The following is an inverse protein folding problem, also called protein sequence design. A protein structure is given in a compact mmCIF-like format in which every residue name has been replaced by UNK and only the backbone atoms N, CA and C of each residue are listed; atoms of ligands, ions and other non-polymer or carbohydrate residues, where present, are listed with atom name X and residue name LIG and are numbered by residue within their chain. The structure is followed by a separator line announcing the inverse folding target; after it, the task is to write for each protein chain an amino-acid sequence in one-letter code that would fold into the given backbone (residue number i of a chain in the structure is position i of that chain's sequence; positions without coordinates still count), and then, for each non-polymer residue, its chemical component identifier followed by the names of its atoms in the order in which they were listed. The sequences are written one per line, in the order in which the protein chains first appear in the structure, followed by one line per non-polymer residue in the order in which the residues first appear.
data_IF_730797556282
#
_entry.id   IF_730797556282
#
_cell.length_a   1.000
_cell.length_b   1.000
_cell.length_c   1.000
_cell.angle_alpha   90.00
_cell.angle_beta   90.00
_cell.angle_gamma   90.00
#
_symmetry.space_group_name_H-M   'P 1'
#
loop_
_entity.id
_entity.type
_entity.pdbx_description
1 polymer ?
#
# COMPACT_ATOMS: atom_id res chain seq x y z
N UNK A 1 4.23 -20.22 9.54
CA UNK A 1 4.09 -19.45 8.69
C UNK A 1 2.47 -19.81 7.89
N UNK A 2 2.50 -20.76 7.21
CA UNK A 2 1.03 -21.73 6.48
C UNK A 2 0.11 -20.95 7.28
N UNK A 3 -0.60 -21.13 8.74
CA UNK A 3 -1.16 -20.77 9.15
C UNK A 3 -1.58 -19.74 8.72
N UNK A 4 -0.74 -18.56 9.29
CA UNK A 4 -1.31 -17.24 9.10
C UNK A 4 -1.48 -16.72 7.72
N UNK A 5 -0.87 -17.10 6.78
CA UNK A 5 -1.34 -17.35 5.25
C UNK A 5 -2.25 -17.82 5.09
N UNK A 6 -2.87 -18.71 5.52
CA UNK A 6 -4.48 -19.41 5.36
C UNK A 6 -5.23 -18.80 6.07
N UNK A 7 -5.06 -18.16 7.31
CA UNK A 7 -6.07 -16.83 7.98
C UNK A 7 -6.10 -16.00 7.14
N UNK A 8 -5.20 -15.01 6.43
CA UNK A 8 -5.52 -13.89 5.74
C UNK A 8 -6.07 -13.87 4.50
N UNK A 9 -5.92 -15.35 3.83
CA UNK A 9 -6.54 -15.41 2.99
C UNK A 9 -8.22 -15.56 3.01
N UNK A 10 -8.48 -16.47 3.75
CA UNK A 10 -9.65 -16.24 4.46
C UNK A 10 -10.20 -15.40 5.07
N UNK A 11 -9.53 -14.27 5.49
CA UNK A 11 -10.34 -12.92 5.90
C UNK A 11 -10.18 -11.91 4.24
N UNK A 12 -9.46 -12.22 3.39
CA UNK A 12 -9.48 -11.26 1.93
C UNK A 12 -10.96 -11.59 1.28
N UNK A 13 -11.27 -12.58 1.20
CA UNK A 13 -11.93 -13.13 0.67
C UNK A 13 -14.09 -13.02 1.63
N UNK A 14 -14.84 -12.07 0.84
CA UNK A 14 -15.50 -11.35 1.32
C UNK A 14 -17.04 -12.36 1.91
N UNK A 15 -17.01 -13.46 1.25
CA UNK A 15 -17.99 -14.55 1.11
C UNK A 15 -17.56 -15.89 1.60
N UNK A 16 -16.34 -15.79 2.54
CA UNK A 16 -15.77 -17.07 3.07
C UNK A 16 -16.61 -17.78 3.72
N UNK A 17 -16.56 -18.96 3.35
CA UNK A 17 -17.48 -19.80 4.39
C UNK A 17 -16.87 -20.27 5.88
N UNK A 18 -15.24 -19.96 5.62
CA UNK A 18 -14.68 -19.90 7.27
C UNK A 18 -14.72 -18.59 8.08
N UNK A 19 -15.37 -17.49 7.34
CA UNK A 19 -14.75 -16.03 7.70
C UNK A 19 -15.88 -16.14 9.10
N UNK A 20 -17.26 -16.52 9.09
CA UNK A 20 -17.86 -16.33 10.37
C UNK A 20 -17.82 -17.33 11.51
N UNK A 21 -16.77 -18.63 11.50
CA UNK A 21 -17.11 -19.84 11.87
C UNK A 21 -16.01 -19.34 13.84
N UNK A 22 -17.40 -18.94 14.23
CA UNK A 22 -16.51 -18.95 15.85
C UNK A 22 -16.92 -20.34 16.52
N UNK A 23 -16.08 -20.61 17.68
CA UNK A 23 -16.33 -22.03 18.35
C UNK A 23 -17.28 -21.70 19.56
N UNK A 24 -18.90 -22.33 19.28
CA UNK A 24 -19.67 -22.48 20.40
C UNK A 24 -19.17 -22.09 21.48
N UNK A 25 -19.61 -21.40 22.95
CA UNK A 25 -19.15 -21.45 24.14
C UNK A 25 -19.71 -22.55 24.51
N UNK A 26 -20.15 -23.66 24.66
CA UNK A 26 -20.21 -24.82 25.18
C UNK A 26 -19.33 -25.92 24.90
N UNK A 27 -19.15 -25.68 23.53
CA UNK A 27 -17.74 -26.65 22.86
C UNK A 27 -16.41 -26.05 23.56
N UNK A 28 -16.72 -24.53 23.69
CA UNK A 28 -14.88 -23.46 24.20
C UNK A 28 -14.70 -24.59 25.48
N UNK A 29 -15.97 -24.40 26.38
CA UNK A 29 -15.87 -25.31 27.54
C UNK A 29 -15.17 -26.32 28.01
N UNK A 30 -15.80 -27.84 26.71
CA UNK A 30 -14.81 -28.72 26.60
C UNK A 30 -14.17 -29.00 26.70
N UNK A 31 -13.50 -28.22 25.69
CA UNK A 31 -12.32 -28.45 25.06
C UNK A 31 -11.36 -27.30 26.06
N UNK A 32 -11.68 -26.82 26.86
CA UNK A 32 -10.47 -26.39 28.18
C UNK A 32 -10.74 -26.94 29.14
N UNK A 33 -12.06 -28.17 29.42
CA UNK A 33 -11.97 -29.41 30.22
C UNK A 33 -11.03 -30.22 29.72
N UNK A 34 -10.94 -30.30 28.95
CA UNK A 34 -9.63 -31.57 28.56
C UNK A 34 -8.58 -31.35 27.78
N UNK A 35 -7.52 -31.19 28.46
CA UNK A 35 -6.10 -31.25 28.21
C UNK A 35 -5.22 -31.86 27.04
N UNK A 36 -5.89 -32.77 26.17
CA UNK A 36 -5.32 -33.37 25.76
C UNK A 36 -5.88 -33.08 23.94
N UNK A 37 -6.84 -32.38 23.77
CA UNK A 37 -7.89 -31.35 22.65
C UNK A 37 -7.35 -30.37 22.20
N UNK A 38 -6.94 -30.55 21.39
CA UNK A 38 -6.62 -29.12 20.48
C UNK A 38 -7.89 -28.79 19.62
N UNK A 39 -7.82 -27.33 20.07
CA UNK A 39 -8.69 -26.04 19.72
C UNK A 39 -8.51 -26.25 17.98
N UNK A 40 -9.86 -26.31 17.63
CA UNK A 40 -9.78 -25.62 16.20
C UNK A 40 -9.51 -24.54 15.48
N UNK A 41 -8.72 -24.58 14.16
CA UNK A 41 -7.95 -23.83 13.91
C UNK A 41 -7.98 -22.32 13.88
N UNK A 42 -9.46 -21.80 13.65
CA UNK A 42 -9.96 -20.84 13.58
C UNK A 42 -9.88 -20.38 15.23
N UNK A 43 -9.65 -20.90 16.21
CA UNK A 43 -9.61 -20.34 17.98
C UNK A 43 -7.76 -20.07 17.65
N UNK A 44 -7.44 -21.42 17.45
CA UNK A 44 -5.90 -21.49 17.90
C UNK A 44 -5.15 -20.31 16.87
N UNK A 45 -5.70 -19.84 15.94
CA UNK A 45 -4.74 -18.62 14.67
C UNK A 45 -5.18 -17.78 15.76
N UNK A 46 -6.59 -17.58 15.97
CA UNK A 46 -6.64 -15.74 16.91
C UNK A 46 -5.49 -15.81 17.83
N UNK A 47 -4.95 -16.83 18.62
CA UNK A 47 -4.11 -16.48 19.64
C UNK A 47 -3.06 -15.77 19.04
N UNK A 48 -2.51 -16.60 18.32
CA UNK A 48 -1.38 -16.51 17.05
C UNK A 48 -0.96 -15.13 16.60
N UNK A 49 -2.42 -14.77 16.22
CA UNK A 49 -2.81 -13.39 15.53
C UNK A 49 -1.99 -12.26 16.76
N UNK A 50 -3.09 -12.57 17.85
CA UNK A 50 -2.98 -11.46 19.07
C UNK A 50 -1.32 -11.29 19.20
N UNK A 51 -0.40 -12.22 19.76
CA UNK A 51 0.30 -12.36 20.14
C UNK A 51 1.55 -11.63 19.09
N UNK A 52 1.09 -11.80 17.32
CA UNK A 52 1.75 -11.08 16.96
C UNK A 52 1.40 -9.60 16.25
N UNK A 53 0.66 -8.96 17.33
CA UNK A 53 -0.03 -7.74 17.55
C UNK A 53 -0.90 -7.57 16.04
N UNK A 54 -0.98 -8.74 15.61
CA UNK A 54 -2.22 -8.27 13.93
C UNK A 54 -3.66 -8.35 14.52
N UNK A 55 -4.14 -7.89 15.74
CA UNK A 55 -5.59 -8.23 16.18
C UNK A 55 -7.01 -7.43 15.49
N UNK A 56 -5.92 -6.13 15.38
CA UNK A 56 -6.99 -5.02 14.87
C UNK A 56 -6.78 -4.73 13.61
N UNK A 57 -5.86 -5.56 12.69
CA UNK A 57 -5.88 -5.14 11.67
C UNK A 57 -7.12 -5.66 10.46
N UNK A 58 -7.80 -4.54 9.97
CA UNK A 58 -8.36 -4.92 8.82
C UNK A 58 -7.80 -4.79 7.83
N UNK A 59 -8.11 -6.38 7.21
CA UNK A 59 -7.75 -6.87 6.11
C UNK A 59 -8.84 -6.33 4.43
N UNK A 60 -8.41 -6.23 3.85
CA UNK A 60 -8.51 -5.77 2.11
C UNK A 60 -9.17 -6.91 1.71
N UNK A 61 -10.64 -6.66 1.69
CA UNK A 61 -11.30 -7.76 1.10
C UNK A 61 -10.98 -7.88 -0.65
N UNK A 62 -10.93 -8.44 -1.07
CA UNK A 62 -10.73 -9.19 -2.83
C UNK A 62 -12.19 -9.23 -2.93
N UNK A 63 -12.85 -8.34 -3.93
CA UNK A 63 -14.15 -8.62 -4.79
C UNK A 63 -14.05 -9.47 -6.13
N UNK A 64 -14.72 -10.24 -6.39
CA UNK A 64 -14.41 -10.64 -7.57
C UNK A 64 -15.16 -10.42 -8.68
N UNK A 65 -13.96 -9.47 -9.60
CA UNK A 65 -13.91 -8.84 -10.86
C UNK A 65 -15.13 -6.98 -10.71
N UNK A 66 -13.77 -6.73 -10.39
CA UNK A 66 -14.40 -5.11 -10.27
C UNK A 66 -14.34 -4.64 -12.17
N UNK A 67 -14.11 -5.75 -12.86
CA UNK A 67 -14.24 -5.02 -14.30
C UNK A 67 -14.15 -6.18 -15.28
N UNK A 68 -14.88 -6.96 -16.25
CA UNK A 68 -14.46 -7.59 -16.75
C UNK A 68 -13.54 -8.24 -17.80
N UNK A 69 -12.87 -9.33 -17.74
CA UNK A 69 -11.40 -9.42 -18.43
C UNK A 69 -11.11 -8.66 -19.75
N UNK A 70 -12.36 -8.38 -20.76
CA UNK A 70 -12.62 -7.88 -21.51
C UNK A 70 -12.41 -6.14 -21.62
N UNK A 71 -12.74 -5.56 -20.37
CA UNK A 71 -12.61 -4.19 -20.24
C UNK A 71 -11.37 -3.92 -18.85
N UNK A 72 -10.45 -4.41 -18.98
CA UNK A 72 -9.12 -4.27 -18.26
C UNK A 72 -8.74 -2.66 -18.92
N UNK A 73 -8.94 -1.34 -17.80
CA UNK A 73 -8.60 -0.73 -18.31
C UNK A 73 -6.96 -0.53 -18.59
N UNK A 74 -7.07 0.73 -19.76
CA UNK A 74 -5.59 1.08 -20.46
C UNK A 74 -4.84 1.87 -19.25
N UNK A 75 -3.59 1.74 -18.45
CA UNK A 75 -2.97 2.71 -17.58
C UNK A 75 -1.90 3.59 -18.88
N UNK A 76 -1.63 4.45 -18.59
CA UNK A 76 -0.07 5.08 -19.83
C UNK A 76 -0.10 5.95 -18.69
N UNK A 77 1.65 6.26 -18.58
CA UNK A 77 1.80 7.53 -17.84
C UNK A 77 3.17 8.25 -18.87
N UNK A 78 3.88 9.30 -18.81
CA UNK A 78 4.89 9.63 -19.78
C UNK A 78 5.77 9.96 -18.30
N UNK A 79 7.09 9.95 -18.97
CA UNK A 79 8.33 9.66 -18.73
C UNK A 79 9.69 10.75 -19.52
N UNK A 80 9.31 11.75 -19.23
CA UNK A 80 10.10 12.62 -19.96
C UNK A 80 11.75 12.65 -19.66
N UNK A 81 12.30 11.81 -18.39
CA UNK A 81 13.60 11.65 -18.12
C UNK A 81 14.01 10.28 -18.79
N UNK A 82 13.52 9.56 -19.18
CA UNK A 82 13.90 8.34 -19.49
C UNK A 82 15.27 8.04 -20.38
N UNK A 83 15.62 9.10 -20.94
CA UNK A 83 16.75 9.00 -21.71
C UNK A 83 17.85 9.79 -21.09
N UNK A 84 17.82 9.95 -19.87
CA UNK A 84 18.75 10.51 -18.93
C UNK A 84 19.57 9.41 -17.82
N UNK A 85 20.19 8.97 -17.44
CA UNK A 85 20.72 8.18 -16.33
C UNK A 85 21.01 9.09 -15.13
N UNK A 86 20.17 8.50 -13.60
CA UNK A 86 20.71 9.86 -12.58
C UNK A 86 21.79 9.56 -12.21
N UNK A 87 22.66 8.79 -12.45
CA UNK A 87 24.17 8.40 -11.76
C UNK A 87 25.02 9.32 -12.35
N UNK A 88 24.53 10.07 -13.87
CA UNK A 88 25.26 11.00 -14.56
C UNK A 88 25.24 11.85 -14.55
N UNK A 89 23.86 12.05 -14.85
CA UNK A 89 22.73 13.80 -15.23
C UNK A 89 22.61 14.41 -13.65
N UNK A 90 23.35 15.52 -13.94
CA UNK A 90 23.47 17.44 -12.38
C UNK A 90 22.11 17.12 -12.09
N UNK A 91 21.70 16.94 -10.88
CA UNK A 91 20.06 17.42 -10.54
C UNK A 91 19.68 18.40 -11.57
N UNK A 92 20.35 19.47 -12.00
CA UNK A 92 19.47 20.53 -12.52
C UNK A 92 19.09 20.53 -13.63
N UNK A 93 19.47 19.26 -14.48
CA UNK A 93 19.19 19.18 -15.32
C UNK A 93 17.81 18.64 -15.48
N UNK A 94 17.34 17.69 -14.57
CA UNK A 94 16.08 17.34 -14.03
C UNK A 94 15.13 18.28 -14.09
N UNK A 95 15.36 19.47 -13.21
CA UNK A 95 14.81 20.23 -12.92
C UNK A 95 14.61 21.19 -14.03
N UNK A 96 15.39 21.14 -14.85
CA UNK A 96 14.65 21.79 -16.32
C UNK A 96 14.24 21.53 -17.43
N UNK A 97 14.36 20.02 -17.33
CA UNK A 97 13.25 18.94 -17.65
C UNK A 97 12.08 19.43 -17.23
N UNK A 98 12.13 19.03 -15.91
CA UNK A 98 10.79 19.08 -15.41
C UNK A 98 10.15 20.66 -15.86
N UNK A 99 10.34 21.47 -15.70
CA UNK A 99 10.04 23.17 -15.73
C UNK A 99 9.29 23.46 -17.11
N UNK A 100 10.72 22.80 -18.56
CA UNK A 100 9.85 22.20 -19.57
C UNK A 100 8.63 21.35 -19.75
N UNK A 101 8.56 20.29 -18.89
CA UNK A 101 7.55 19.69 -19.22
C UNK A 101 5.89 20.36 -18.11
N UNK A 102 6.55 20.83 -17.38
CA UNK A 102 5.44 21.53 -16.71
C UNK A 102 4.59 22.70 -17.33
N UNK A 103 5.52 23.09 -18.41
CA UNK A 103 5.34 24.28 -19.06
C UNK A 103 4.32 24.00 -20.24
N UNK A 104 4.60 22.78 -20.60
CA UNK A 104 3.90 22.16 -21.68
C UNK A 104 2.34 21.51 -21.25
N UNK A 105 2.25 21.37 -20.03
CA UNK A 105 1.27 20.80 -19.46
C UNK A 105 0.40 21.83 -18.49
N UNK A 106 0.58 23.57 -18.95
CA UNK A 106 0.29 24.52 -17.70
C UNK A 106 -1.44 24.57 -17.34
N UNK A 107 -2.08 24.17 -18.10
CA UNK A 107 -3.12 24.15 -17.68
C UNK A 107 -3.63 22.80 -16.66
N UNK A 108 -3.06 21.90 -17.13
CA UNK A 108 -2.94 20.96 -15.81
C UNK A 108 -2.81 21.27 -14.40
N UNK A 109 -3.26 21.26 -13.27
CA UNK A 109 -2.99 21.27 -11.98
C UNK A 109 -1.91 19.90 -11.93
N UNK A 110 -0.77 20.35 -10.93
CA UNK A 110 0.20 19.69 -10.79
C UNK A 110 -0.31 19.16 -9.09
N UNK A 111 -0.43 17.45 -8.85
CA UNK A 111 -0.43 16.97 -7.60
C UNK A 111 0.61 15.95 -7.77
N UNK A 112 1.71 15.92 -5.98
CA UNK A 112 2.78 15.21 -5.97
C UNK A 112 1.98 14.16 -5.41
N UNK A 113 2.98 12.87 -5.44
CA UNK A 113 2.88 11.82 -4.50
C UNK A 113 3.65 11.22 -3.79
N UNK A 114 4.13 10.50 -2.62
CA UNK A 114 5.34 10.14 -2.24
C UNK A 114 4.78 9.16 -1.53
N UNK A 115 5.26 7.90 -0.99
CA UNK A 115 5.59 7.18 0.29
C UNK A 115 6.33 6.70 1.21
N UNK A 116 6.18 6.97 1.82
CA UNK A 116 7.64 6.53 2.82
C UNK A 116 7.13 5.44 4.18
N UNK A 117 8.38 4.56 4.03
CA UNK A 117 8.43 3.20 4.90
C UNK A 117 9.62 3.50 5.51
N UNK A 118 9.88 3.29 6.90
CA UNK A 118 11.15 3.18 7.39
C UNK A 118 10.58 2.20 8.72
N UNK A 119 11.27 1.69 9.89
CA UNK A 119 11.18 0.80 11.23
C UNK A 119 10.15 1.61 11.95
N UNK A 120 8.74 0.92 12.19
CA UNK A 120 7.57 1.19 13.00
C UNK A 120 6.93 1.86 12.63
N UNK A 121 7.17 2.80 11.03
CA UNK A 121 6.69 4.15 10.62
C UNK A 121 6.55 3.89 9.26
N UNK A 122 5.63 3.93 8.90
CA UNK A 122 4.12 3.90 7.10
C UNK A 122 3.88 4.81 6.89
N UNK A 123 3.75 6.36 6.30
CA UNK A 123 2.93 7.06 5.83
C UNK A 123 3.19 7.56 4.40
N UNK A 124 1.91 7.90 3.69
CA UNK A 124 2.05 8.40 2.38
C UNK A 124 1.85 10.30 2.26
N UNK A 125 2.12 11.09 1.22
CA UNK A 125 2.37 12.61 1.36
C UNK A 125 2.03 12.90 0.28
N UNK A 126 0.81 13.71 0.22
CA UNK A 126 0.34 14.42 -1.48
C UNK A 126 0.42 15.95 -1.47
N UNK A 127 0.98 16.64 -2.11
CA UNK A 127 1.26 17.72 -2.46
C UNK A 127 0.61 18.35 -3.48
N UNK A 128 -1.25 18.90 -3.17
CA UNK A 128 -1.93 19.52 -4.09
C UNK A 128 -1.66 21.02 -4.03
N UNK A 129 -0.88 21.78 -4.46
CA UNK A 129 -0.77 23.29 -3.80
C UNK A 129 -2.26 23.57 -3.73
N UNK A 130 -2.18 24.86 -2.81
CA UNK A 130 -1.27 25.22 -2.18
C UNK A 130 -1.70 24.59 -0.76
N UNK A 131 -1.71 22.89 -1.03
CA UNK A 131 -2.63 22.33 0.34
C UNK A 131 -1.37 21.07 0.38
N UNK A 132 -1.32 20.51 1.62
CA UNK A 132 -0.37 19.33 1.31
C UNK A 132 -1.30 18.42 2.87
N UNK A 133 -1.37 16.93 2.30
CA UNK A 133 -1.75 16.12 2.80
C UNK A 133 -1.15 15.45 3.19
N UNK A 134 -0.99 14.12 4.48
CA UNK A 134 -0.01 13.14 4.78
C UNK A 134 -1.48 12.19 5.47
N UNK A 135 -1.05 11.03 5.06
CA UNK A 135 -1.71 9.91 5.96
C UNK A 135 -1.07 8.97 6.59
N UNK A 136 -1.06 8.52 7.75
CA UNK A 136 -0.34 7.18 8.63
C UNK A 136 -0.84 5.93 8.22
N UNK A 137 -0.33 4.97 7.57
CA UNK A 137 -0.67 3.69 7.44
C UNK A 137 -0.18 1.99 8.41
N UNK A 138 -0.70 1.43 8.17
CA UNK A 138 -0.41 0.23 9.28
C UNK A 138 0.72 0.16 8.77
N UNK A 139 1.38 -0.31 9.72
CA UNK A 139 3.33 -0.82 9.60
C UNK A 139 3.67 -1.99 8.64
N UNK A 140 2.44 -2.97 8.06
CA UNK A 140 2.56 -4.15 7.77
C UNK A 140 2.29 -3.97 6.39
N UNK A 141 2.06 -2.60 5.82
CA UNK A 141 1.83 -2.03 4.42
C UNK A 141 3.27 -2.15 3.94
N UNK A 142 3.51 -2.92 2.58
CA UNK A 142 4.55 -2.50 1.51
C UNK A 142 4.96 -1.05 1.15
N UNK A 143 5.96 -0.84 0.53
CA UNK A 143 6.18 0.51 -0.01
C UNK A 143 5.58 0.66 -1.05
N UNK A 144 5.06 -0.25 -1.56
CA UNK A 144 4.12 -0.36 -3.19
C UNK A 144 3.10 -0.18 -2.61
N UNK A 145 2.66 -0.77 -1.59
CA UNK A 145 1.04 -0.31 -1.09
C UNK A 145 1.15 0.89 -0.91
N UNK A 146 1.71 1.85 0.01
CA UNK A 146 2.00 3.04 -0.15
C UNK A 146 1.94 3.95 -0.89
N UNK A 147 2.78 3.78 -2.04
CA UNK A 147 2.87 4.44 -2.64
C UNK A 147 1.67 4.66 -3.77
N UNK A 148 1.14 3.45 -4.23
CA UNK A 148 -0.33 3.54 -4.81
C UNK A 148 -1.59 4.16 -4.09
N UNK A 149 -1.00 3.77 -2.69
CA UNK A 149 -2.61 4.47 -1.50
C UNK A 149 -2.25 6.29 -1.97
N UNK A 150 -0.94 6.46 -2.21
CA UNK A 150 -0.89 8.29 -2.16
C UNK A 150 -1.31 8.37 -3.40
N UNK A 151 -1.38 7.88 -4.58
CA UNK A 151 -2.04 8.04 -5.50
C UNK A 151 -3.69 7.50 -5.46
N UNK A 152 -3.78 6.63 -4.99
CA UNK A 152 -5.49 6.47 -4.35
C UNK A 152 -6.02 8.11 -3.90
N UNK A 153 -5.34 8.33 -2.68
CA UNK A 153 -5.54 9.72 -1.48
C UNK A 153 -5.46 10.95 -3.18
N UNK A 154 -4.36 10.81 -4.04
CA UNK A 154 -4.69 12.27 -4.63
C UNK A 154 -5.76 12.23 -5.22
N UNK A 155 -6.45 11.03 -5.74
CA UNK A 155 -7.93 11.19 -6.99
C UNK A 155 -8.61 11.34 -6.01
N UNK A 156 -8.88 10.81 -4.69
CA UNK A 156 -9.81 10.97 -4.20
C UNK A 156 -9.79 12.69 -3.85
N UNK A 157 -8.88 13.63 -3.65
CA UNK A 157 -8.80 14.79 -3.59
C UNK A 157 -9.00 15.59 -4.66
N UNK A 158 -8.96 15.56 -5.89
CA UNK A 158 -9.21 15.54 -7.24
C UNK A 158 -10.14 15.26 -7.38
N UNK A 159 -11.56 14.56 -7.05
CA UNK A 159 -13.19 14.44 -7.24
C UNK A 159 -13.22 15.46 -5.89
N UNK A 160 -12.84 15.64 -5.30
CA UNK A 160 -13.57 16.66 -4.49
C UNK A 160 -12.99 18.66 -5.25
N UNK A 161 -12.28 18.47 -6.05
CA UNK A 161 -11.86 19.65 -6.81
C UNK A 161 -12.48 20.06 -7.68
N UNK A 162 -12.34 21.25 -8.27
CA UNK A 162 -13.33 22.12 -9.35
C UNK A 162 -12.96 21.71 -10.82
N UNK A 163 -12.10 22.06 -10.83
CA UNK A 163 -11.40 21.77 -11.98
C UNK A 163 -11.09 20.37 -12.85
N UNK A 164 -10.84 19.59 -13.81
CA UNK A 164 -10.83 18.92 -14.63
C UNK A 164 -9.70 18.00 -15.44
N UNK A 165 -8.47 19.24 -15.25
CA UNK A 165 -7.33 18.72 -15.91
C UNK A 165 -6.43 18.69 -14.78
N UNK A 166 -6.07 17.38 -14.30
CA UNK A 166 -4.88 17.15 -13.30
C UNK A 166 -3.56 15.92 -13.88
N UNK A 167 -2.47 16.47 -13.25
CA UNK A 167 -0.93 15.82 -13.44
C UNK A 167 -0.42 15.32 -12.44
N UNK A 168 -0.51 13.66 -11.95
CA UNK A 168 -0.06 13.40 -10.80
C UNK A 168 0.93 12.96 -11.02
N UNK A 169 2.31 13.36 -10.34
CA UNK A 169 3.27 13.30 -9.87
C UNK A 169 4.28 12.33 -8.94
N UNK A 170 4.62 10.98 -9.25
CA UNK A 170 5.44 10.43 -8.48
C UNK A 170 6.78 9.67 -8.82
N UNK A 171 7.31 9.47 -7.83
CA UNK A 171 9.03 8.89 -8.43
C UNK A 171 8.15 7.40 -8.34
N UNK A 172 7.50 7.08 -7.89
CA UNK A 172 7.86 5.25 -7.60
C UNK A 172 7.45 4.87 -8.97
N UNK A 173 8.25 4.44 -10.06
CA UNK A 173 8.22 3.57 -11.05
C UNK A 173 7.57 1.99 -10.86
N UNK A 174 7.78 1.55 -9.59
CA UNK A 174 6.74 0.33 -9.16
C UNK A 174 6.02 0.68 -8.78
N UNK A 175 5.25 1.33 -8.40
CA UNK A 175 3.52 1.76 -8.61
C UNK A 175 2.97 2.20 -9.99
N UNK A 176 3.87 3.01 -10.82
CA UNK A 176 3.45 3.13 -12.14
C UNK A 176 3.35 1.41 -13.21
N UNK A 177 4.64 0.72 -12.89
CA UNK A 177 4.32 -0.67 -13.29
C UNK A 177 3.10 -1.63 -12.91
N UNK A 178 2.82 -1.45 -11.93
CA UNK A 178 1.60 -2.10 -11.44
C UNK A 178 0.52 -1.84 -11.96
N UNK A 179 0.17 0.06 -12.30
CA UNK A 179 -1.03 -0.15 -12.67
C UNK A 179 -0.86 -0.02 -14.29
N UNK A 180 0.46 -0.09 -15.07
CA UNK A 180 0.67 -0.32 -16.48
C UNK A 180 0.17 -1.80 -16.57
N UNK A 181 0.39 -3.04 -15.91
CA UNK A 181 0.09 -4.12 -16.05
C UNK A 181 -0.88 -4.55 -15.38
N UNK A 182 -2.19 -4.15 -15.46
CA UNK A 182 -3.51 -4.67 -14.93
C UNK A 182 -3.70 -6.33 -15.44
N UNK A 183 -3.98 -7.12 -14.72
CA UNK A 183 -3.93 -8.70 -14.63
C UNK A 183 -5.16 -8.75 -13.36
N UNK A 184 -5.48 -10.27 -13.72
CA UNK A 184 -6.47 -10.91 -12.68
C UNK A 184 -5.36 -10.95 -10.78
N UNK A 185 -4.22 -10.91 -10.71
CA UNK A 185 -3.46 -11.10 -9.55
C UNK A 185 -2.87 -9.37 -9.50
N UNK A 186 -3.57 -8.55 -10.02
CA UNK A 186 -3.34 -7.02 -9.74
C UNK A 186 -3.26 -6.44 -8.39
N UNK A 187 -2.56 -5.90 -7.55
CA UNK A 187 -2.66 -5.07 -6.66
C UNK A 187 -4.54 -4.57 -5.74
N UNK A 188 -4.52 -4.84 -5.07
CA UNK A 188 -5.73 -4.75 -4.69
C UNK A 188 -6.23 -2.98 -4.45
N UNK A 189 -4.96 -1.95 -3.97
CA UNK A 189 -5.28 -0.69 -4.32
C UNK A 189 -5.16 -0.53 -5.53
N UNK A 190 -4.25 -0.95 -6.71
CA UNK A 190 -4.86 -0.71 -7.69
C UNK A 190 -5.95 -0.78 -8.54
N UNK A 191 -6.47 -1.83 -8.36
CA UNK A 191 -8.17 -2.18 -8.54
C UNK A 191 -8.87 -1.03 -7.80
N UNK A 192 -9.08 -0.24 -6.40
CA UNK A 192 -9.58 0.90 -6.60
C UNK A 192 -8.90 2.00 -7.09
N UNK A 193 -7.98 1.93 -7.45
CA UNK A 193 -7.54 3.19 -8.88
C UNK A 193 -7.93 3.30 -9.35
N UNK A 194 -8.35 2.14 -10.08
CA UNK A 194 -8.78 1.98 -11.37
C UNK A 194 -10.30 2.18 -11.23
N UNK A 195 -11.11 2.03 -10.33
CA UNK A 195 -12.29 1.95 -10.08
C UNK A 195 -12.19 3.79 -10.21
N UNK A 196 -12.00 4.60 -9.17
CA UNK A 196 -11.53 5.53 -9.22
C UNK A 196 -11.58 6.81 -10.24
N UNK A 197 -10.27 6.21 -10.73
CA UNK A 197 -9.71 6.77 -12.49
C UNK A 197 -11.41 6.44 -13.62
N UNK A 198 -11.59 5.76 -13.68
CA UNK A 198 -13.06 5.49 -14.49
C UNK A 198 -14.52 6.40 -13.84
N UNK A 199 -14.48 6.57 -12.79
CA UNK A 199 -15.81 7.15 -12.11
C UNK A 199 -15.37 8.69 -12.56
N UNK A 200 -14.38 9.17 -12.27
CA UNK A 200 -13.79 10.55 -12.99
C UNK A 200 -13.52 10.51 -13.82
N UNK A 201 -13.16 9.83 -15.02
CA UNK A 201 -13.30 9.86 -16.62
C UNK A 201 -14.51 10.14 -16.91
N UNK A 202 -15.81 9.49 -16.64
CA UNK A 202 -16.87 9.41 -16.33
C UNK A 202 -17.63 10.87 -16.30
N UNK A 203 -17.02 11.51 -15.11
CA UNK A 203 -17.48 13.04 -14.84
C UNK A 203 -16.64 13.82 -15.82
N UNK A 204 -15.73 13.79 -16.80
CA UNK A 204 -15.56 14.08 -17.40
C UNK A 204 -13.66 15.00 -17.22
N UNK A 205 -13.36 14.80 -16.34
CA UNK A 205 -12.21 14.86 -15.37
C UNK A 205 -10.65 13.97 -16.62
N UNK A 206 -9.81 14.67 -16.34
CA UNK A 206 -8.78 14.39 -17.42
C UNK A 206 -7.14 14.04 -15.98
N UNK A 207 -6.23 13.26 -16.03
CA UNK A 207 -5.52 13.31 -15.30
C UNK A 207 -4.68 12.03 -16.01
N UNK A 208 -3.94 12.95 -16.57
CA UNK A 208 -1.87 12.70 -16.79
C UNK A 208 -1.54 11.62 -15.77
N UNK A 209 -0.90 11.42 -15.54
CA UNK A 209 0.75 10.31 -14.88
C UNK A 209 1.96 10.42 -15.65
N UNK A 210 2.91 11.08 -14.52
CA UNK A 210 4.26 11.42 -15.06
C UNK A 210 5.47 11.03 -13.84
N UNK A 211 6.01 9.88 -14.67
CA UNK A 211 7.39 9.68 -13.67
C UNK A 211 8.19 10.50 -13.27
N UNK A 212 8.52 11.17 -11.66
CA UNK A 212 9.67 12.14 -11.50
C UNK A 212 11.05 11.31 -10.66
N UNK A 213 12.20 11.92 -11.09
CA UNK A 213 12.67 11.64 -10.55
C UNK A 213 13.09 11.58 -8.90
N UNK A 214 13.44 10.91 -7.76
CA UNK A 214 13.62 11.15 -6.47
C UNK A 214 15.00 12.17 -5.92
N UNK A 215 14.79 13.26 -5.45
CA UNK A 215 15.63 13.46 -4.64
C UNK A 215 16.89 14.56 -5.64
N UNK A 216 16.10 15.00 -6.47
CA UNK A 216 16.64 16.23 -7.30
C UNK A 216 16.67 17.84 -7.59
N UNK A 217 15.51 17.88 -6.02
CA UNK A 217 15.15 19.29 -5.64
C UNK A 217 13.72 19.84 -6.80
N UNK A 218 13.21 18.81 -7.23
CA UNK A 218 11.52 19.36 -7.12
C UNK A 218 10.70 19.46 -6.38
N UNK A 219 10.85 20.74 -6.42
CA UNK A 219 9.82 21.19 -4.85
C UNK A 219 8.82 20.63 -4.61
N UNK A 220 8.19 20.07 -5.41
CA UNK A 220 6.70 19.24 -5.55
C UNK A 220 6.80 17.73 -4.70
N UNK A 221 7.98 17.14 -5.04
CA UNK A 221 8.21 15.86 -5.17
C UNK A 221 8.74 16.07 -3.46
N UNK A 222 9.70 16.65 -3.38
CA UNK A 222 10.15 17.72 -1.93
C UNK A 222 9.35 17.78 -0.57
N UNK A 223 8.38 18.21 -1.30
CA UNK A 223 7.00 18.38 -0.24
C UNK A 223 6.41 17.29 -0.32
N UNK A 224 6.11 16.08 -1.21
CA UNK A 224 5.27 14.90 -0.90
C UNK A 224 5.88 13.99 -0.16
N UNK A 225 7.61 14.12 0.05
CA UNK A 225 8.27 13.05 0.62
C UNK A 225 8.17 13.89 1.73
N UNK A 226 8.44 14.86 2.12
CA UNK A 226 8.55 15.60 3.53
C UNK A 226 7.03 15.22 4.44
N UNK A 227 6.05 15.21 3.31
CA UNK A 227 4.58 14.92 4.29
C UNK A 227 4.64 13.74 4.71
N UNK A 228 5.28 12.71 3.10
CA UNK A 228 4.56 11.25 3.52
C UNK A 228 5.46 10.84 5.01
N UNK A 229 7.00 11.46 5.26
CA UNK A 229 7.79 11.00 6.04
C UNK A 229 7.03 11.91 7.82
N UNK A 230 6.15 12.54 7.46
CA UNK A 230 6.05 13.61 8.61
C UNK A 230 4.11 13.43 8.65
N UNK A 231 3.68 12.28 8.28
CA UNK A 231 2.40 12.02 8.54
C UNK A 231 2.17 11.21 9.77
N UNK A 232 1.29 12.12 10.56
CA UNK A 232 1.10 11.72 12.23
C UNK A 232 -0.72 11.30 12.26
N UNK A 233 -1.94 11.63 10.82
CA UNK A 233 -2.90 11.57 10.70
C UNK A 233 -2.76 10.11 10.77
N UNK A 234 -3.31 9.11 11.46
CA UNK A 234 -4.00 7.57 10.77
C UNK A 234 -5.10 7.63 10.05
N UNK A 235 -4.49 7.31 8.76
CA UNK A 235 -5.91 6.62 8.11
C UNK A 235 -6.35 5.23 8.46
N UNK A 236 -7.58 4.67 8.77
CA UNK A 236 -8.05 3.56 8.83
C UNK A 236 -8.13 2.73 7.09
N UNK A 237 -7.05 2.30 6.74
CA UNK A 237 -7.35 1.92 5.79
C UNK A 237 -6.97 0.19 5.93
N UNK A 238 -7.99 -0.59 4.95
CA UNK A 238 -7.36 -1.95 4.79
C UNK A 238 -6.49 -2.50 4.48
N UNK A 239 -5.50 -3.14 4.84
CA UNK A 239 -4.11 -3.60 4.57
C UNK A 239 -4.52 -4.84 3.54
N UNK A 240 -3.60 -4.99 2.66
CA UNK A 240 -3.79 -5.88 1.70
C UNK A 240 -3.67 -7.59 1.93
N UNK A 241 -3.79 -8.18 1.73
CA UNK A 241 -3.68 -9.37 2.39
C UNK A 241 -2.01 -10.42 2.17
N UNK A 242 -1.50 -9.73 0.76
CA UNK A 242 0.12 -10.32 0.66
C UNK A 242 0.71 -9.50 1.50
N UNK A 243 0.89 -8.08 1.64
CA UNK A 243 1.41 -7.37 2.94
C UNK A 243 1.10 -8.01 4.03
N UNK A 244 0.13 -8.50 4.32
CA UNK A 244 0.21 -9.25 6.00
C UNK A 244 0.87 -10.34 6.10
N UNK A 245 0.86 -11.50 4.36
CA UNK A 245 1.31 -12.23 4.21
C UNK A 245 2.90 -12.33 5.01
N UNK A 246 3.59 -11.45 4.23
CA UNK A 246 5.19 -10.65 3.61
C UNK A 246 5.68 -9.98 5.81
N UNK A 247 4.83 -9.10 5.73
CA UNK A 247 4.72 -9.17 7.30
C UNK A 247 4.80 -10.11 8.42
N UNK A 248 3.91 -10.96 8.76
CA UNK A 248 3.43 -12.22 9.24
C UNK A 248 5.35 -13.09 9.42
N UNK A 249 5.52 -13.26 8.12
CA UNK A 249 6.42 -13.93 7.19
C UNK A 249 7.86 -13.90 8.27
N UNK A 250 7.96 -12.28 8.49
CA UNK A 250 9.17 -11.70 8.68
C UNK A 250 9.06 -11.42 10.03
N UNK A 251 8.00 -10.88 10.71
CA UNK A 251 8.07 -10.70 12.33
C UNK A 251 7.99 -12.52 12.69
N UNK A 252 7.53 -13.74 12.22
CA UNK A 252 7.60 -14.81 12.82
C UNK A 252 9.26 -15.47 12.71
N UNK A 253 10.23 -14.99 11.10
CA UNK A 253 11.54 -14.97 11.34
C UNK A 253 12.25 -14.07 12.47
N UNK A 254 12.03 -13.16 12.82
CA UNK A 254 12.87 -12.48 13.54
C UNK A 254 12.39 -13.16 14.98
N UNK A 255 11.18 -13.26 15.27
CA UNK A 255 11.08 -13.81 16.35
C UNK A 255 11.61 -15.43 17.06
N UNK A 256 11.90 -16.35 15.62
CA UNK A 256 12.80 -17.39 15.58
C UNK A 256 14.22 -16.88 15.90
N UNK A 257 14.89 -16.25 14.79
CA UNK A 257 15.99 -15.69 15.22
C UNK A 257 16.40 -15.10 16.46
N UNK A 258 15.41 -14.20 17.45
CA UNK A 258 15.62 -13.90 18.73
C UNK A 258 15.90 -14.86 19.39
N UNK A 259 14.76 -15.75 19.33
CA UNK A 259 14.80 -17.42 20.56
C UNK A 259 16.15 -18.38 20.09
N UNK A 260 16.35 -18.20 18.83
CA UNK A 260 18.02 -18.60 18.57
C UNK A 260 19.29 -18.23 19.21
N UNK A 261 19.22 -16.90 19.16
CA UNK A 261 20.52 -15.70 19.41
C UNK A 261 20.51 -16.38 21.34
N UNK A 262 19.62 -15.92 21.76
CA UNK A 262 19.12 -16.05 23.05
C UNK A 262 19.83 -17.67 23.59
N UNK A 263 19.42 -18.95 23.07
CA UNK A 263 19.59 -20.54 23.19
C UNK A 263 21.16 -20.61 22.84
N UNK A 264 22.03 -19.49 21.65
CA UNK A 264 23.55 -19.82 21.65
C UNK A 264 23.78 -19.01 22.91
N UNK A 265 23.54 -18.28 23.81
CA UNK A 265 24.13 -17.23 24.75
C UNK A 265 24.17 -17.80 25.90
N UNK A 266 23.08 -19.05 26.34
CA UNK A 266 22.69 -19.94 27.31
C UNK A 266 23.53 -21.00 27.06
N UNK A 267 24.34 -21.39 25.96
CA UNK A 267 24.92 -22.76 25.84
C UNK A 267 26.45 -22.67 25.77
N UNK A 268 26.76 -21.69 25.73
CA UNK A 268 28.08 -20.23 25.79
C UNK A 268 28.61 -20.72 27.05
N UNK A 269 28.21 -20.50 28.57
CA UNK A 269 27.93 -20.50 29.82
C UNK A 269 28.62 -21.91 30.40
N UNK A 270 28.86 -23.11 29.76
CA UNK A 270 28.85 -24.53 30.46
C UNK A 270 30.41 -24.84 29.63
#
# INVERSE_FOLDING_TARGET
MLSAHYHFRIQSVANHPLQHLSLPIGLRRLYLARSFNILPFCERIKTAISHAGLGDVTIKQKDLLIFPPWSVPCFSYVNPFSSFDKSSTAPIIFQQLFASHRHRFSSFVSVFTDGSKSEGYVGCGIFFPPDTYSYRLHASCSVLTVELAAVFYALQKIAASRQSLYCIYTDSMSALEALCHADKRMHPVAEDIFCYMRELQAQGFKILFCWVPSHVGIVGNEQADSAAKAASNVWQSPVPCNDLKIFATHHIHSLWQELWDLEIHITSFI
#
